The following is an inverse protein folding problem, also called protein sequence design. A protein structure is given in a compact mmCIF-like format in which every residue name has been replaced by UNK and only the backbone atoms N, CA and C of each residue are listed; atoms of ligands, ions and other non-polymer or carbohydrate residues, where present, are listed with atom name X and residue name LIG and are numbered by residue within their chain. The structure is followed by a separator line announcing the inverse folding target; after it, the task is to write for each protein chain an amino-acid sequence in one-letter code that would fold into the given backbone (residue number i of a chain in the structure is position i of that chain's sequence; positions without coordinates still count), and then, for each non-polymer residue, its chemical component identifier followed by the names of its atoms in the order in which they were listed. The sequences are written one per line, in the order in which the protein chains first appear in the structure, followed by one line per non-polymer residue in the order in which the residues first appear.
data_IF_272971998253
#
_entry.id   IF_272971998253
#
_cell.length_a   1.000
_cell.length_b   1.000
_cell.length_c   1.000
_cell.angle_alpha   90.00
_cell.angle_beta   90.00
_cell.angle_gamma   90.00
#
_symmetry.space_group_name_H-M   'P 1'
#
loop_
_entity.id
_entity.type
_entity.pdbx_description
1 polymer ?
#
# COMPACT_ATOMS: atom_id res chain seq x y z
N UNK A 1 -55.72 -42.27 -17.51
CA UNK A 1 -55.43 -41.40 -17.66
C UNK A 1 -55.08 -39.97 -16.52
N UNK A 2 -55.95 -40.57 -15.36
CA UNK A 2 -54.87 -39.88 -14.31
C UNK A 2 -53.78 -39.58 -13.73
N UNK A 3 -53.39 -41.10 -13.56
CA UNK A 3 -51.82 -41.26 -13.41
C UNK A 3 -50.31 -40.62 -14.15
N UNK A 4 -51.08 -40.32 -15.44
CA UNK A 4 -49.92 -39.98 -16.24
C UNK A 4 -49.67 -38.14 -15.75
N UNK A 5 -51.01 -37.59 -15.36
CA UNK A 5 -50.92 -36.01 -14.94
C UNK A 5 -50.43 -35.80 -13.47
N UNK A 6 -50.85 -37.05 -12.79
CA UNK A 6 -49.61 -36.86 -11.32
C UNK A 6 -48.42 -37.22 -12.15
N UNK A 7 -47.80 -38.13 -12.60
CA UNK A 7 -46.48 -38.12 -12.74
C UNK A 7 -45.80 -36.72 -13.80
N UNK A 8 -46.53 -35.93 -14.41
CA UNK A 8 -46.16 -34.94 -15.57
C UNK A 8 -46.34 -33.50 -14.04
N UNK A 9 -47.26 -33.77 -13.20
CA UNK A 9 -46.74 -32.52 -11.71
C UNK A 9 -45.63 -32.99 -10.69
N UNK A 10 -45.42 -34.12 -10.48
CA UNK A 10 -44.29 -34.80 -9.55
C UNK A 10 -42.97 -34.36 -10.77
N UNK A 11 -43.02 -34.21 -11.85
CA UNK A 11 -41.91 -34.05 -12.69
C UNK A 11 -41.46 -32.56 -12.79
N UNK A 12 -42.90 -31.51 -12.70
CA UNK A 12 -42.48 -30.13 -12.80
C UNK A 12 -42.20 -29.79 -11.39
N UNK A 13 -42.77 -30.14 -10.51
CA UNK A 13 -42.76 -29.84 -9.28
C UNK A 13 -41.03 -29.72 -8.96
N UNK A 14 -40.29 -30.85 -9.52
CA UNK A 14 -38.49 -31.11 -9.73
C UNK A 14 -37.69 -29.78 -9.99
N UNK A 15 -38.17 -29.52 -11.19
CA UNK A 15 -38.00 -28.67 -11.67
C UNK A 15 -37.93 -27.10 -11.06
N UNK A 16 -38.73 -26.77 -10.23
CA UNK A 16 -38.91 -25.90 -9.24
C UNK A 16 -37.88 -25.91 -8.10
N UNK A 17 -36.82 -27.02 -7.58
CA UNK A 17 -35.92 -27.24 -6.90
C UNK A 17 -34.85 -25.98 -6.86
N UNK A 18 -34.96 -24.67 -6.48
CA UNK A 18 -34.19 -23.69 -5.72
C UNK A 18 -32.93 -23.42 -6.55
N UNK A 19 -33.01 -22.36 -7.58
CA UNK A 19 -31.85 -22.26 -8.43
C UNK A 19 -31.09 -21.00 -6.97
N UNK A 20 -29.71 -20.84 -6.88
CA UNK A 20 -29.00 -19.98 -6.12
C UNK A 20 -28.24 -19.73 -6.49
N UNK A 21 -27.84 -18.67 -7.13
CA UNK A 21 -26.83 -17.85 -7.82
C UNK A 21 -26.58 -16.88 -7.70
N UNK A 22 -25.27 -16.83 -6.38
CA UNK A 22 -24.96 -15.91 -5.62
C UNK A 22 -23.83 -16.63 -4.89
N UNK A 23 -22.19 -15.77 -4.67
CA UNK A 23 -21.80 -15.83 -3.30
C UNK A 23 -22.03 -16.42 -2.33
N UNK A 24 -21.90 -17.56 -0.92
CA UNK A 24 -23.21 -17.56 0.14
C UNK A 24 -22.75 -16.21 0.80
N UNK A 25 -23.13 -15.62 0.87
CA UNK A 25 -22.97 -14.06 1.58
C UNK A 25 -22.63 -14.52 3.21
N UNK A 26 -21.88 -13.82 3.70
CA UNK A 26 -21.73 -14.28 5.16
C UNK A 26 -22.88 -14.00 5.88
N UNK A 27 -23.59 -14.79 6.30
CA UNK A 27 -24.50 -14.34 6.96
C UNK A 27 -24.23 -13.83 8.37
N UNK A 28 -24.03 -13.13 9.01
CA UNK A 28 -23.76 -12.71 10.28
C UNK A 28 -25.98 -12.85 11.21
N UNK A 29 -25.41 -14.25 11.52
CA UNK A 29 -27.04 -14.19 12.73
C UNK A 29 -26.54 -14.70 13.81
N UNK A 30 -27.17 -13.71 14.98
CA UNK A 30 -26.94 -13.90 16.51
C UNK A 30 -25.22 -13.90 16.68
N UNK A 31 -24.40 -12.59 16.01
CA UNK A 31 -23.24 -12.32 16.60
C UNK A 31 -21.97 -13.31 16.27
N UNK A 32 -23.01 -14.43 15.46
CA UNK A 32 -21.24 -16.00 15.03
C UNK A 32 -21.28 -15.38 13.49
N UNK A 33 -19.97 -15.48 13.04
CA UNK A 33 -19.69 -15.37 11.54
C UNK A 33 -19.72 -17.20 11.33
N UNK A 34 -20.82 -17.46 10.51
CA UNK A 34 -20.79 -19.19 9.78
C UNK A 34 -20.22 -18.79 8.73
N UNK A 35 -18.69 -20.04 8.29
CA UNK A 35 -17.98 -20.12 7.58
C UNK A 35 -18.04 -21.73 7.60
N UNK A 36 -18.54 -22.13 6.23
CA UNK A 36 -18.40 -23.34 5.81
C UNK A 36 -17.33 -24.09 5.38
N UNK A 37 -16.63 -25.37 6.19
CA UNK A 37 -14.97 -25.27 5.86
C UNK A 37 -15.39 -26.62 5.73
N UNK A 38 -14.66 -27.54 4.25
CA UNK A 38 -15.00 -28.88 4.11
C UNK A 38 -12.97 -29.33 4.06
N UNK A 39 -12.74 -29.49 4.90
CA UNK A 39 -10.89 -30.27 5.32
C UNK A 39 -10.57 -30.94 3.84
N UNK A 40 -11.20 -31.43 2.96
CA UNK A 40 -10.82 -32.30 1.82
C UNK A 40 -10.86 -31.11 0.63
N UNK A 41 -11.46 -30.08 1.35
CA UNK A 41 -12.17 -29.40 -0.21
C UNK A 41 -13.08 -30.18 -1.33
N UNK A 42 -13.63 -31.17 -1.18
CA UNK A 42 -14.33 -31.59 -2.31
C UNK A 42 -16.11 -31.46 -1.54
N UNK A 43 -16.97 -30.73 -2.01
CA UNK A 43 -18.07 -30.15 -1.45
C UNK A 43 -19.01 -31.20 -1.80
N UNK A 44 -19.93 -32.11 -1.40
CA UNK A 44 -20.69 -32.67 -1.79
C UNK A 44 -21.83 -32.49 -1.56
N UNK A 45 -23.05 -32.88 -2.52
CA UNK A 45 -24.76 -31.90 -2.10
C UNK A 45 -25.03 -32.79 -1.02
N UNK A 46 -24.94 -33.31 -0.38
CA UNK A 46 -25.17 -34.58 0.69
C UNK A 46 -24.41 -34.14 2.21
N UNK A 47 -23.20 -33.24 2.14
CA UNK A 47 -22.68 -32.45 3.44
C UNK A 47 -23.74 -31.61 4.21
N UNK A 48 -23.86 -32.29 5.44
CA UNK A 48 -24.38 -32.12 6.50
C UNK A 48 -24.03 -30.76 6.86
N UNK A 49 -24.80 -29.17 7.10
CA UNK A 49 -23.86 -28.00 6.70
C UNK A 49 -24.00 -27.60 8.35
N UNK A 50 -24.36 -28.31 9.26
CA UNK A 50 -24.29 -28.27 10.57
C UNK A 50 -22.83 -29.02 11.24
N UNK A 51 -22.50 -29.97 10.41
CA UNK A 51 -21.26 -30.57 10.62
C UNK A 51 -20.06 -30.16 10.12
N UNK A 52 -20.17 -29.14 9.38
CA UNK A 52 -19.20 -28.62 8.36
C UNK A 52 -19.37 -27.11 8.34
N UNK A 53 -19.98 -26.41 9.49
CA UNK A 53 -19.74 -25.67 9.65
C UNK A 53 -18.67 -24.96 11.15
N UNK A 54 -17.71 -23.89 10.71
CA UNK A 54 -17.21 -23.52 11.69
C UNK A 54 -17.93 -22.08 11.94
N UNK A 55 -18.40 -21.98 13.03
CA UNK A 55 -18.99 -20.81 14.29
C UNK A 55 -18.03 -20.14 14.32
N UNK A 56 -17.76 -18.81 14.25
CA UNK A 56 -16.57 -18.09 14.66
C UNK A 56 -17.66 -16.98 16.17
N UNK A 57 -17.50 -17.21 16.96
CA UNK A 57 -18.23 -16.26 17.52
C UNK A 57 -17.29 -14.78 18.13
N UNK A 58 -17.90 -13.85 17.40
CA UNK A 58 -17.33 -12.44 17.60
C UNK A 58 -17.46 -12.21 19.03
N UNK A 59 -16.64 -12.54 20.27
CA UNK A 59 -16.43 -11.64 21.66
C UNK A 59 -15.95 -11.13 21.49
N UNK A 60 -16.86 -9.77 21.91
CA UNK A 60 -16.06 -8.25 22.15
C UNK A 60 -16.21 -7.27 20.76
N UNK A 61 -17.44 -5.99 20.68
CA UNK A 61 -16.98 -4.97 19.55
C UNK A 61 -15.96 -4.04 20.35
N UNK A 62 -14.95 -4.60 20.70
CA UNK A 62 -13.30 -3.65 20.66
C UNK A 62 -13.70 -3.62 18.72
N UNK A 63 -13.98 -1.81 18.85
CA UNK A 63 -13.23 -0.96 18.08
C UNK A 63 -11.85 -1.48 17.92
N UNK A 64 -11.17 -1.94 16.63
CA UNK A 64 -10.22 -2.03 16.46
C UNK A 64 -9.34 -0.16 16.89
N UNK A 65 -9.07 -0.10 18.12
CA UNK A 65 -8.32 0.81 18.22
C UNK A 65 -7.17 0.79 17.82
N UNK A 66 -6.33 1.65 16.88
CA UNK A 66 -5.35 1.66 16.36
C UNK A 66 -4.13 1.68 17.43
N UNK A 67 -3.48 0.78 17.20
CA UNK A 67 -2.58 0.23 18.62
C UNK A 67 -1.37 1.55 18.21
N UNK A 68 -1.18 1.70 19.49
CA UNK A 68 -0.18 3.74 19.68
C UNK A 68 0.88 3.33 19.57
N UNK A 69 1.06 4.02 18.09
CA UNK A 69 2.20 4.00 16.72
C UNK A 69 2.08 2.70 15.49
N UNK A 70 0.27 2.77 15.30
CA UNK A 70 0.41 2.14 14.19
C UNK A 70 -0.20 3.01 13.13
N UNK A 71 0.75 2.86 12.28
CA UNK A 71 0.47 3.45 10.74
C UNK A 71 -1.55 3.45 10.39
N UNK A 72 -1.74 4.46 10.15
CA UNK A 72 -3.42 4.07 9.34
C UNK A 72 -3.41 3.04 8.60
N UNK A 73 -4.17 2.58 8.19
CA UNK A 73 -4.23 1.42 6.69
C UNK A 73 -3.81 2.35 5.40
N UNK A 74 -4.04 3.60 5.62
CA UNK A 74 -3.91 4.55 4.00
C UNK A 74 -2.55 4.78 3.90
N UNK A 75 -1.88 4.95 5.22
CA UNK A 75 -0.29 5.29 5.71
C UNK A 75 0.46 3.69 4.95
N UNK A 76 0.19 2.47 5.71
CA UNK A 76 0.59 1.42 5.39
C UNK A 76 0.17 1.43 4.04
N UNK A 77 -0.36 1.41 3.40
CA UNK A 77 -1.10 1.06 2.17
C UNK A 77 -0.19 1.90 0.94
N UNK A 78 0.25 3.32 1.48
CA UNK A 78 1.37 4.20 0.53
C UNK A 78 2.82 3.62 0.44
N UNK A 79 3.12 3.15 1.88
CA UNK A 79 4.07 2.64 2.35
C UNK A 79 4.33 1.87 1.35
N UNK A 80 3.71 0.81 1.36
CA UNK A 80 3.47 -0.82 0.47
C UNK A 80 3.44 -0.60 -0.56
N UNK A 81 2.91 0.58 -1.64
CA UNK A 81 2.59 0.92 -2.60
C UNK A 81 4.11 1.16 -3.23
N UNK A 82 5.09 2.14 -2.20
CA UNK A 82 6.24 2.64 -2.79
C UNK A 82 7.27 1.45 -2.33
N UNK A 83 7.10 1.18 -1.48
CA UNK A 83 8.10 -0.79 -1.59
C UNK A 83 7.97 -1.46 -3.08
N UNK A 84 6.68 -1.75 -3.54
CA UNK A 84 6.53 -2.38 -4.63
C UNK A 84 7.13 -1.86 -5.54
N UNK A 85 6.62 -0.39 -5.78
CA UNK A 85 7.55 0.25 -6.64
C UNK A 85 8.96 0.54 -6.96
N UNK A 86 9.34 0.36 -5.72
CA UNK A 86 10.90 0.49 -5.57
C UNK A 86 11.68 -1.28 -6.12
N UNK A 87 11.01 -1.80 -5.10
CA UNK A 87 11.24 -3.93 -5.61
C UNK A 87 11.36 -3.47 -7.44
N UNK A 88 10.34 -3.25 -7.64
CA UNK A 88 9.65 -3.18 -9.16
C UNK A 88 11.08 -2.71 -10.06
N UNK A 89 11.30 -1.91 -9.90
CA UNK A 89 12.30 -1.14 -10.52
C UNK A 89 13.78 -1.84 -10.40
N UNK A 90 14.26 -2.33 -9.21
CA UNK A 90 15.00 -2.78 -8.61
C UNK A 90 15.18 -4.72 -9.64
N UNK A 91 14.20 -4.91 -9.83
CA UNK A 91 13.66 -6.63 -10.31
C UNK A 91 14.09 -5.95 -11.81
N UNK A 92 13.87 -4.94 -12.54
CA UNK A 92 13.98 -4.78 -13.77
C UNK A 92 15.59 -4.29 -13.93
N UNK A 93 15.94 -3.40 -13.06
CA UNK A 93 17.53 -3.69 -13.53
C UNK A 93 18.41 -4.69 -13.44
N UNK A 94 17.70 -5.89 -12.28
CA UNK A 94 18.46 -7.28 -11.85
C UNK A 94 18.03 -7.91 -13.40
N UNK A 95 16.55 -7.84 -14.21
CA UNK A 95 16.56 -8.71 -15.00
C UNK A 95 17.49 -8.06 -16.53
N UNK A 96 17.16 -6.64 -16.55
CA UNK A 96 18.69 -5.98 -17.41
C UNK A 96 20.15 -6.48 -17.93
N UNK A 97 20.46 -5.98 -16.55
CA UNK A 97 22.13 -6.75 -16.19
C UNK A 97 22.28 -8.24 -16.66
N UNK A 98 21.12 -9.00 -16.38
CA UNK A 98 21.31 -10.29 -16.23
C UNK A 98 21.03 -10.68 -18.28
N UNK A 99 20.51 -9.99 -18.96
CA UNK A 99 19.98 -10.35 -20.06
C UNK A 99 21.17 -10.31 -21.31
N UNK A 100 22.42 -8.93 -20.14
CA UNK A 100 23.89 -8.66 -21.00
C UNK A 100 24.72 -10.23 -20.68
N UNK A 101 24.57 -10.63 -19.49
CA UNK A 101 25.06 -11.70 -19.05
C UNK A 101 24.70 -12.60 -20.33
N UNK A 102 23.61 -12.90 -20.66
CA UNK A 102 23.19 -13.95 -21.18
C UNK A 102 23.58 -13.70 -22.95
N UNK A 103 23.60 -12.13 -23.88
CA UNK A 103 24.23 -12.34 -24.71
C UNK A 103 25.77 -12.08 -24.82
N UNK A 104 26.18 -12.47 -24.34
CA UNK A 104 27.94 -12.77 -24.44
C UNK A 104 29.32 -11.55 -23.48
N UNK A 105 29.86 -12.24 -23.38
CA UNK A 105 30.98 -11.57 -22.97
C UNK A 105 31.53 -9.76 -23.24
N UNK A 106 31.55 -9.85 -24.30
CA UNK A 106 31.60 -8.28 -25.33
C UNK A 106 30.53 -7.46 -24.41
N UNK A 107 29.23 -7.67 -24.71
CA UNK A 107 27.89 -7.13 -24.46
C UNK A 107 28.34 -6.79 -22.90
N UNK A 108 28.43 -7.59 -21.84
CA UNK A 108 28.96 -7.41 -20.62
C UNK A 108 29.79 -6.42 -20.00
N UNK A 109 30.60 -6.77 -20.76
CA UNK A 109 31.82 -6.03 -20.70
C UNK A 109 31.81 -4.11 -21.10
N UNK A 110 31.03 -4.25 -22.09
CA UNK A 110 30.60 -2.71 -22.56
C UNK A 110 29.73 -2.37 -21.50
N UNK A 111 28.26 -3.26 -21.59
CA UNK A 111 27.82 -2.67 -20.15
C UNK A 111 28.00 -2.05 -19.08
N UNK A 112 28.85 -2.88 -18.28
CA UNK A 112 30.23 -2.19 -16.89
C UNK A 112 30.67 -1.36 -17.18
N UNK A 113 31.45 -0.69 -18.57
CA UNK A 113 31.66 0.26 -18.67
C UNK A 113 30.83 1.55 -18.33
N UNK A 114 29.68 1.33 -18.89
CA UNK A 114 29.23 2.35 -19.11
C UNK A 114 28.32 2.81 -17.56
N UNK A 115 27.78 1.84 -16.90
CA UNK A 115 27.22 1.79 -15.85
C UNK A 115 28.60 2.17 -14.24
N UNK A 116 29.73 2.16 -15.01
CA UNK A 116 30.88 2.51 -14.19
C UNK A 116 30.80 4.35 -14.37
N UNK A 117 30.65 4.40 -15.83
CA UNK A 117 30.71 6.19 -16.03
C UNK A 117 29.72 6.35 -15.35
N UNK A 118 28.34 6.06 -15.40
CA UNK A 118 27.21 6.74 -14.81
C UNK A 118 26.85 6.94 -13.70
N UNK A 119 27.78 5.69 -13.13
CA UNK A 119 27.86 5.75 -11.23
C UNK A 119 28.97 7.22 -10.84
N UNK A 120 30.03 7.22 -11.68
CA UNK A 120 31.28 8.39 -11.74
C UNK A 120 30.58 9.58 -11.50
N UNK A 121 29.76 9.79 -12.70
CA UNK A 121 28.96 11.01 -12.59
C UNK A 121 28.08 11.71 -11.74
N UNK A 122 27.64 10.27 -11.75
CA UNK A 122 26.35 10.57 -10.27
C UNK A 122 26.95 11.03 -8.95
N UNK A 123 28.16 10.39 -8.53
CA UNK A 123 29.16 10.66 -7.05
C UNK A 123 29.80 12.14 -7.50
N UNK A 124 30.16 12.28 -8.81
CA UNK A 124 30.60 13.82 -8.73
C UNK A 124 29.46 14.95 -9.15
N UNK A 125 28.40 14.31 -9.28
CA UNK A 125 27.22 15.38 -8.98
C UNK A 125 27.04 15.64 -8.15
N UNK A 126 27.18 14.90 -6.85
CA UNK A 126 27.17 14.72 -5.62
C UNK A 126 27.72 15.38 -5.05
N UNK A 127 29.15 15.30 -5.25
CA UNK A 127 30.17 15.99 -4.75
C UNK A 127 30.34 17.73 -4.69
N UNK A 128 29.92 17.84 -5.75
CA UNK A 128 29.35 19.34 -6.14
C UNK A 128 28.02 19.75 -5.53
N UNK A 129 27.22 19.14 -5.25
CA UNK A 129 26.07 19.69 -4.02
C UNK A 129 26.56 19.64 -3.09
N UNK A 130 27.20 18.48 -2.49
CA UNK A 130 27.56 18.68 -1.08
C UNK A 130 29.16 19.91 -0.97
N UNK A 131 29.81 20.52 -2.03
CA UNK A 131 30.81 21.09 -1.72
C UNK A 131 29.77 22.79 -1.97
N UNK A 132 28.48 23.08 -2.45
CA UNK A 132 27.74 23.97 -2.59
C UNK A 132 27.31 23.87 -1.11
N UNK A 133 26.65 22.97 -0.88
CA UNK A 133 25.74 22.92 0.65
C UNK A 133 26.81 23.40 1.66
N UNK A 134 28.10 23.01 1.75
CA UNK A 134 29.34 23.66 2.80
C UNK A 134 29.27 24.88 2.54
N UNK A 135 29.29 25.42 1.40
CA UNK A 135 29.59 27.06 1.32
C UNK A 135 28.51 27.90 1.48
N UNK A 136 26.98 27.24 1.44
CA UNK A 136 25.76 27.72 1.81
C UNK A 136 26.05 27.94 3.67
N UNK A 137 26.32 26.42 4.09
CA UNK A 137 26.31 26.38 5.77
C UNK A 137 27.15 27.68 6.30
N UNK A 138 28.56 27.42 5.54
CA UNK A 138 29.68 28.55 5.99
C UNK A 138 29.34 29.72 6.06
N UNK A 139 28.85 30.59 4.85
CA UNK A 139 27.82 31.15 4.74
C UNK A 139 26.71 31.76 5.60
N UNK A 140 25.84 30.44 5.69
CA UNK A 140 25.05 30.80 7.16
C UNK A 140 25.42 30.81 8.93
N UNK A 141 26.57 30.92 8.85
CA UNK A 141 27.37 31.13 9.76
C UNK A 141 28.44 31.91 9.98
N UNK A 142 28.64 33.20 9.14
CA UNK A 142 29.41 34.17 9.17
C UNK A 142 28.36 35.42 10.20
N UNK A 143 29.18 35.33 11.47
CA UNK A 143 28.10 35.91 12.15
C UNK A 143 27.58 37.28 11.75
N UNK A 144 26.18 36.77 12.08
CA UNK A 144 25.22 38.21 11.86
C UNK A 144 26.14 39.47 11.97
N UNK A 145 26.00 40.38 10.92
CA UNK A 145 26.43 41.75 11.24
C UNK A 145 26.16 42.13 12.59
N UNK A 146 26.90 42.56 13.38
CA UNK A 146 26.81 43.16 14.74
C UNK A 146 25.83 44.35 14.60
N UNK A 147 24.86 44.61 13.90
CA UNK A 147 23.56 45.29 14.42
C UNK A 147 22.69 44.61 14.85
N UNK A 148 22.76 44.84 16.42
CA UNK A 148 22.01 44.43 17.24
C UNK A 148 20.70 45.01 17.31
N UNK A 149 19.54 44.89 15.78
CA UNK A 149 18.29 45.04 16.07
C UNK A 149 17.69 43.53 16.69
N UNK A 150 17.40 42.99 18.21
CA UNK A 150 17.21 42.04 18.84
C UNK A 150 15.81 41.96 17.61
N UNK A 151 15.29 40.93 17.66
CA UNK A 151 13.53 40.40 16.68
C UNK A 151 12.70 41.25 17.49
N UNK A 152 12.98 41.34 18.42
CA UNK A 152 11.56 42.83 19.27
C UNK A 152 11.93 44.00 18.56
N UNK A 153 13.02 44.34 17.94
CA UNK A 153 13.12 45.94 17.69
C UNK A 153 12.27 45.77 15.55
N UNK A 154 12.42 44.73 15.02
CA UNK A 154 12.55 44.54 13.98
C UNK A 154 10.44 44.73 13.97
N UNK A 155 10.20 43.97 14.78
CA UNK A 155 8.58 43.52 15.10
C UNK A 155 8.17 45.34 15.74
N UNK A 156 8.67 45.75 16.36
CA UNK A 156 8.60 47.23 16.73
C UNK A 156 8.49 48.21 15.51
N UNK A 157 9.18 48.36 14.72
CA UNK A 157 9.34 48.75 13.48
C UNK A 157 8.27 48.58 12.20
N UNK A 158 7.92 47.19 12.42
CA UNK A 158 6.34 47.09 11.75
C UNK A 158 5.62 47.07 12.08
N UNK A 159 5.10 47.12 13.46
CA UNK A 159 4.16 47.63 14.23
C UNK A 159 3.74 48.98 14.23
N UNK A 160 4.92 50.07 14.33
CA UNK A 160 4.94 51.86 14.06
C UNK A 160 4.78 52.29 12.63
N UNK A 161 5.07 50.87 11.46
CA UNK A 161 4.73 50.92 10.59
C UNK A 161 3.11 51.03 9.92
N UNK A 162 2.47 50.01 10.24
CA UNK A 162 1.34 49.66 10.49
C UNK A 162 0.31 51.08 10.86
N UNK A 163 0.77 51.27 12.22
CA UNK A 163 0.09 52.15 13.00
C UNK A 163 0.07 53.67 11.94
N UNK A 164 1.57 53.94 11.47
CA UNK A 164 1.53 55.13 10.05
C UNK A 164 0.59 54.93 9.09
N UNK A 165 0.33 53.78 8.64
CA UNK A 165 -1.46 53.32 7.59
C UNK A 165 -2.79 53.22 7.92
N UNK A 166 -2.62 53.53 9.39
CA UNK A 166 -3.79 53.05 9.66
C UNK A 166 -4.53 54.61 10.27
N UNK A 167 -3.74 55.93 9.85
CA UNK A 167 -3.86 57.33 10.12
C UNK A 167 -4.50 57.54 8.76
#
# INVERSE_FOLDING_TARGET
MPALRLLWLGCLGSLCRAYFDGPLQPEMSNGSLHHYFVPDGDYEENDDPERCQLLFRVSEPRRCGAAPGGLSLRQELTVLGRQVEDAGRVLESIGRSSSYDLDGEESYSQYLRREAAQIGDAYASSERALSELESKFRQGREPEPRDGARPGDACLGLLLRARALLR
#
